data_IF_749416503188
#
_entry.id   IF_749416503188
#
_cell.length_a   1.000
_cell.length_b   1.000
_cell.length_c   1.000
_cell.angle_alpha   90.00
_cell.angle_beta   90.00
_cell.angle_gamma   90.00
#
_symmetry.space_group_name_H-M   'P 1'
#
loop_
_entity.id
_entity.type
_entity.pdbx_description
1 polymer ?
#
# COMPACT_ATOMS: atom_id res chain seq x y z
N UNK A 1 -20.49 -0.41 9.24
CA UNK A 1 -18.91 -0.46 9.31
C UNK A 1 -18.86 -1.76 9.80
N UNK A 2 -19.53 -2.22 11.05
CA UNK A 2 -19.11 -3.69 11.42
C UNK A 2 -19.50 -4.73 10.60
N UNK A 3 -21.00 -4.97 9.46
CA UNK A 3 -20.98 -6.25 8.47
C UNK A 3 -19.60 -6.01 8.13
N UNK A 4 -19.22 -4.94 7.02
CA UNK A 4 -18.19 -4.97 6.30
C UNK A 4 -16.89 -4.90 6.74
N UNK A 5 -16.57 -4.67 8.30
CA UNK A 5 -15.16 -5.08 8.56
C UNK A 5 -15.29 -6.93 8.63
N UNK A 6 -16.62 -7.32 9.68
CA UNK A 6 -15.97 -8.87 10.04
C UNK A 6 -16.17 -9.55 8.59
N UNK A 7 -16.94 -9.37 7.54
CA UNK A 7 -17.35 -10.16 6.20
C UNK A 7 -16.87 -9.84 5.12
N UNK A 8 -15.88 -8.77 5.04
CA UNK A 8 -15.13 -8.45 4.00
C UNK A 8 -13.10 -8.03 4.35
N UNK A 9 -13.16 -6.73 5.05
CA UNK A 9 -12.05 -6.70 5.10
C UNK A 9 -11.23 -7.38 6.23
N UNK A 10 -11.53 -8.17 7.41
CA UNK A 10 -10.89 -8.68 8.47
C UNK A 10 -10.27 -9.86 7.89
N UNK A 11 -11.38 -10.80 6.94
CA UNK A 11 -11.04 -11.77 6.14
C UNK A 11 -9.59 -11.65 5.21
N UNK A 12 -10.04 -10.53 4.18
CA UNK A 12 -9.25 -10.21 2.96
C UNK A 12 -7.95 -9.91 4.04
N UNK A 13 -7.47 -8.98 5.40
CA UNK A 13 -6.40 -8.84 5.66
C UNK A 13 -5.97 -10.00 6.23
N UNK A 14 -6.45 -10.57 6.70
CA UNK A 14 -6.17 -12.13 7.13
C UNK A 14 -5.15 -13.06 6.03
N UNK A 15 -5.57 -12.49 4.70
CA UNK A 15 -4.96 -13.35 3.52
C UNK A 15 -4.15 -12.68 3.31
N UNK A 16 -4.13 -11.23 3.62
CA UNK A 16 -2.88 -10.45 2.56
C UNK A 16 -1.63 -10.21 3.90
N UNK A 17 -1.83 -10.57 5.42
CA UNK A 17 -1.39 -9.95 6.59
C UNK A 17 -1.25 -11.11 7.16
N UNK A 18 -1.96 -12.26 7.30
CA UNK A 18 -2.24 -13.39 8.35
C UNK A 18 -0.44 -14.09 8.33
N UNK A 19 -0.60 -15.02 9.03
CA UNK A 19 0.82 -15.97 9.28
C UNK A 19 0.25 -16.94 8.50
N UNK A 20 1.57 -16.99 7.67
CA UNK A 20 2.11 -17.57 6.45
C UNK A 20 1.82 -17.15 5.19
N UNK A 21 1.76 -15.70 5.10
CA UNK A 21 2.06 -14.87 4.22
C UNK A 21 3.29 -13.81 3.64
N UNK A 22 4.10 -14.11 4.95
CA UNK A 22 5.31 -12.83 5.14
C UNK A 22 6.09 -13.14 3.06
N UNK A 23 6.03 -14.33 2.92
CA UNK A 23 6.31 -14.48 1.60
C UNK A 23 5.79 -13.93 0.42
N UNK A 24 4.31 -13.76 0.56
CA UNK A 24 3.62 -13.25 -0.87
C UNK A 24 3.87 -12.26 -1.02
N UNK A 25 3.96 -12.49 -2.23
CA UNK A 25 4.42 -11.08 -3.75
C UNK A 25 2.93 -10.50 -3.71
N UNK A 26 3.12 -9.13 -4.09
CA UNK A 26 2.20 -8.15 -4.16
C UNK A 26 1.57 -8.52 -5.67
N UNK A 27 2.29 -9.25 -6.35
CA UNK A 27 1.76 -9.39 -7.66
C UNK A 27 1.11 -10.66 -8.22
N UNK A 28 1.35 -11.50 -6.87
CA UNK A 28 0.08 -12.56 -6.78
C UNK A 28 -1.13 -12.74 -6.39
N UNK A 29 -1.46 -10.87 -5.78
CA UNK A 29 -2.85 -11.49 -5.15
C UNK A 29 -4.26 -10.96 -6.11
N UNK A 30 -3.60 -10.71 -7.12
CA UNK A 30 -4.71 -11.06 -8.46
C UNK A 30 -5.61 -11.75 -8.38
N UNK A 31 -5.59 -12.96 -8.04
CA UNK A 31 -6.81 -14.33 -8.16
C UNK A 31 -7.58 -13.93 -6.48
N UNK A 32 -7.22 -13.06 -5.59
CA UNK A 32 -7.94 -12.82 -4.43
C UNK A 32 -8.81 -11.54 -4.74
N UNK A 33 -8.41 -10.39 -5.03
CA UNK A 33 -9.03 -9.50 -5.88
C UNK A 33 -9.92 -9.89 -6.86
N UNK A 34 -9.84 -10.82 -7.66
CA UNK A 34 -11.46 -11.26 -8.54
C UNK A 34 -12.20 -11.44 -7.25
N UNK A 35 -11.87 -12.31 -6.85
CA UNK A 35 -12.43 -13.75 -5.42
C UNK A 35 -13.28 -12.44 -4.57
N UNK A 36 -12.77 -11.46 -4.28
CA UNK A 36 -13.11 -10.23 -3.13
C UNK A 36 -14.14 -9.88 -4.24
N UNK A 37 -13.69 -9.48 -5.04
CA UNK A 37 -14.92 -8.78 -6.14
C UNK A 37 -16.42 -9.51 -6.56
N UNK A 38 -16.06 -10.58 -6.96
CA UNK A 38 -17.17 -11.70 -7.53
C UNK A 38 -17.76 -12.26 -5.62
N UNK A 39 -17.32 -12.05 -4.52
CA UNK A 39 -17.62 -12.27 -3.21
C UNK A 39 -19.01 -10.94 -2.98
N UNK A 40 -18.65 -9.67 -3.09
CA UNK A 40 -19.14 -8.56 -2.96
C UNK A 40 -20.03 -8.48 -4.03
N UNK A 41 -20.03 -8.78 -4.75
CA UNK A 41 -21.50 -8.88 -6.01
C UNK A 41 -21.94 -10.08 -5.44
N UNK A 42 -22.04 -11.04 -5.21
CA UNK A 42 -23.16 -11.61 -4.66
C UNK A 42 -23.69 -11.73 -3.53
N UNK A 43 -22.73 -10.63 -2.46
CA UNK A 43 -23.54 -10.33 -1.24
C UNK A 43 -24.86 -9.12 -1.56
N UNK A 44 -24.27 -8.57 -3.06
CA UNK A 44 -25.33 -7.31 -3.37
C UNK A 44 -26.38 -7.74 -4.53
N UNK A 45 -26.38 -9.13 -5.21
CA UNK A 45 -27.24 -9.63 -5.57
C UNK A 45 -28.14 -10.65 -4.74
N UNK A 46 -27.84 -11.10 -3.49
CA UNK A 46 -28.53 -11.95 -2.55
C UNK A 46 -28.07 -11.15 -0.87
N UNK A 47 -28.61 -9.77 -0.67
CA UNK A 47 -28.76 -9.12 0.62
C UNK A 47 -28.99 -10.39 1.70
N UNK A 48 -29.93 -11.59 1.18
CA UNK A 48 -30.47 -12.19 2.42
C UNK A 48 -29.03 -13.34 2.79
N UNK A 49 -28.08 -13.49 1.91
CA UNK A 49 -26.88 -14.38 2.83
C UNK A 49 -26.09 -13.19 3.74
N UNK A 50 -26.77 -11.79 4.41
CA UNK A 50 -26.28 -10.90 5.30
C UNK A 50 -27.39 -10.81 6.55
N UNK A 51 -28.56 -10.65 5.83
CA UNK A 51 -29.73 -10.19 6.57
C UNK A 51 -30.73 -11.40 6.76
N UNK A 52 -30.66 -12.33 6.01
CA UNK A 52 -31.40 -13.89 5.88
C UNK A 52 -31.54 -14.50 7.63
N UNK A 53 -32.67 -15.13 8.08
CA UNK A 53 -32.76 -16.17 9.16
C UNK A 53 -31.32 -17.25 8.90
N UNK A 54 -31.09 -17.66 7.77
CA UNK A 54 -30.55 -19.12 7.33
C UNK A 54 -28.96 -17.75 7.07
N UNK A 55 -28.68 -16.91 7.22
CA UNK A 55 -27.37 -16.30 7.53
C UNK A 55 -26.32 -17.08 8.20
N UNK A 56 -25.13 -17.13 7.44
CA UNK A 56 -24.28 -17.86 8.09
C UNK A 56 -23.35 -17.18 7.74
N UNK A 57 -21.81 -17.37 8.27
CA UNK A 57 -20.62 -16.89 8.02
C UNK A 57 -20.27 -17.39 6.78
N UNK A 58 -20.16 -18.68 6.62
CA UNK A 58 -19.80 -19.50 5.41
C UNK A 58 -20.36 -18.91 3.78
N UNK A 59 -21.81 -18.62 3.94
CA UNK A 59 -21.86 -17.63 2.59
C UNK A 59 -21.65 -16.38 2.69
N UNK A 60 -21.59 -15.92 4.26
CA UNK A 60 -21.45 -14.14 4.25
C UNK A 60 -19.96 -13.78 4.22
N UNK A 61 -18.95 -14.39 4.85
CA UNK A 61 -17.65 -13.33 5.10
C UNK A 61 -16.75 -14.34 3.61
N UNK A 62 -15.89 -13.58 3.38
CA UNK A 62 -14.95 -13.85 2.05
C UNK A 62 -14.38 -15.10 2.58
N UNK A 63 -14.19 -16.14 1.97
CA UNK A 63 -13.77 -17.53 1.89
C UNK A 63 -14.17 -18.15 3.31
N UNK A 64 -15.58 -18.09 3.65
CA UNK A 64 -16.65 -18.92 4.40
C UNK A 64 -16.01 -19.05 5.70
N UNK A 65 -14.98 -17.85 6.02
CA UNK A 65 -14.48 -18.37 7.57
C UNK A 65 -15.50 -17.82 8.70
N UNK A 66 -15.47 -18.08 10.03
CA UNK A 66 -15.96 -17.88 11.47
C UNK A 66 -15.70 -16.25 11.92
N UNK A 67 -16.58 -15.97 11.87
CA UNK A 67 -16.63 -13.99 12.27
C UNK A 67 -15.57 -13.81 13.17
N UNK A 68 -14.79 -12.81 12.82
CA UNK A 68 -13.79 -12.54 13.60
C UNK A 68 -14.22 -11.95 14.84
N UNK A 69 -15.54 -11.20 15.13
CA UNK A 69 -16.16 -11.14 16.41
C UNK A 69 -17.75 -11.17 16.24
N UNK A 70 -18.13 -12.71 16.62
CA UNK A 70 -19.32 -13.27 16.81
C UNK A 70 -19.90 -12.51 17.63
N UNK A 71 -19.85 -11.98 18.81
CA UNK A 71 -20.57 -11.18 19.54
C UNK A 71 -20.84 -9.78 19.16
N UNK A 72 -20.21 -8.98 18.24
CA UNK A 72 -20.64 -8.03 17.31
C UNK A 72 -21.64 -8.41 16.10
N UNK A 73 -21.45 -9.27 15.34
CA UNK A 73 -22.37 -9.79 14.40
C UNK A 73 -23.68 -10.23 15.15
N UNK A 74 -23.74 -10.91 16.48
CA UNK A 74 -24.89 -11.06 17.62
C UNK A 74 -25.53 -10.14 17.88
N UNK A 75 -24.76 -9.14 18.16
CA UNK A 75 -25.44 -7.69 18.87
C UNK A 75 -25.99 -7.15 17.51
N UNK A 76 -25.18 -6.78 16.31
CA UNK A 76 -25.90 -6.31 14.98
C UNK A 76 -27.15 -6.95 14.78
N UNK A 77 -27.55 -8.41 14.92
CA UNK A 77 -28.66 -8.96 14.56
C UNK A 77 -29.72 -8.39 15.07
N UNK A 78 -29.47 -8.64 16.80
CA UNK A 78 -30.10 -8.48 17.53
C UNK A 78 -31.23 -6.31 17.32
N UNK A 79 -30.15 -6.06 16.82
CA UNK A 79 -30.71 -4.45 16.44
C UNK A 79 -30.99 -4.27 14.91
N UNK A 80 -30.77 -5.14 13.64
CA UNK A 80 -31.30 -4.57 12.53
C UNK A 80 -32.80 -4.84 12.58
N UNK A 81 -33.66 -5.72 13.36
CA UNK A 81 -35.32 -4.95 13.45
C UNK A 81 -35.57 -3.91 13.64
N UNK A 82 -34.76 -2.95 14.50
CA UNK A 82 -35.28 -2.03 15.19
C UNK A 82 -34.22 -1.05 14.21
N UNK A 83 -33.43 -1.14 13.24
CA UNK A 83 -32.91 -0.13 12.12
C UNK A 83 -33.38 -0.30 10.59
N UNK A 84 -34.24 0.27 10.86
CA UNK A 84 -35.00 0.73 9.13
C UNK A 84 -34.54 0.73 7.98
N UNK A 85 -33.67 1.32 8.20
CA UNK A 85 -32.15 1.84 7.29
C UNK A 85 -30.76 1.05 6.90
N UNK A 86 -30.90 0.41 8.02
CA UNK A 86 -29.66 -0.74 8.02
C UNK A 86 -29.34 -1.32 6.61
N UNK A 87 -30.08 -2.32 5.69
CA UNK A 87 -29.91 -2.67 4.95
C UNK A 87 -29.60 -2.32 4.00
N UNK A 88 -30.33 -1.00 3.40
CA UNK A 88 -29.85 0.03 2.60
C UNK A 88 -28.62 0.99 2.33
N UNK A 89 -27.96 1.48 3.82
CA UNK A 89 -27.08 1.86 4.25
C UNK A 89 -25.47 0.72 3.93
N UNK A 90 -25.91 -0.16 3.97
CA UNK A 90 -25.01 -1.72 4.16
C UNK A 90 -24.95 -1.95 2.41
N UNK A 91 -26.15 -1.98 1.51
CA UNK A 91 -26.11 -2.63 0.64
C UNK A 91 -24.82 -1.22 -0.54
N UNK A 92 -25.61 0.21 -0.15
CA UNK A 92 -24.92 1.38 -0.39
C UNK A 92 -23.28 0.76 -0.40
N UNK A 93 -22.87 0.98 0.59
CA UNK A 93 -21.43 0.93 1.04
C UNK A 93 -21.05 -0.27 0.41
N UNK A 94 -21.48 -1.53 0.07
CA UNK A 94 -20.70 -2.52 -0.70
C UNK A 94 -20.69 -2.06 -1.79
N UNK A 95 -21.73 -1.28 -2.82
CA UNK A 95 -21.60 -0.61 -3.91
C UNK A 95 -20.42 0.41 -4.08
N UNK A 96 -20.02 1.27 -3.11
CA UNK A 96 -19.07 1.66 -3.28
C UNK A 96 -17.56 0.89 -3.09
N UNK A 97 -17.81 0.01 -2.23
CA UNK A 97 -16.70 -0.56 -1.94
C UNK A 97 -16.28 -1.97 -3.25
N UNK A 98 -17.31 -1.78 -3.97
CA UNK A 98 -17.43 -2.68 -5.16
C UNK A 98 -16.51 -2.36 -6.28
N UNK A 99 -16.47 -0.24 -6.22
CA UNK A 99 -16.06 0.45 -7.12
C UNK A 99 -14.67 0.38 -7.36
N UNK A 100 -14.69 0.66 -5.68
CA UNK A 100 -12.97 1.33 -5.01
C UNK A 100 -12.15 -0.06 -5.65
N UNK A 101 -12.72 -1.44 -5.20
CA UNK A 101 -12.00 -2.76 -5.50
C UNK A 101 -11.61 -2.56 -7.31
N UNK A 102 -12.71 -2.74 -7.76
CA UNK A 102 -12.41 -2.49 -9.04
C UNK A 102 -11.76 -1.81 -9.74
N UNK A 103 -11.71 -0.22 -9.39
CA UNK A 103 -10.35 0.66 -9.59
C UNK A 103 -9.11 0.50 -9.08
N UNK A 104 -8.88 -0.47 -7.78
CA UNK A 104 -7.78 -0.84 -7.14
C UNK A 104 -7.08 -2.61 -8.45
N UNK A 105 -8.45 -3.11 -8.26
CA UNK A 105 -7.54 -4.08 -8.91
C UNK A 105 -7.21 -4.26 -10.05
N UNK A 106 -8.00 -3.24 -10.98
CA UNK A 106 -7.66 -3.31 -12.64
C UNK A 106 -6.97 -3.37 -13.39
N UNK A 107 -5.08 -2.82 -12.72
CA UNK A 107 -3.82 -3.54 -13.04
C UNK A 107 -3.75 -5.23 -12.74
N UNK A 108 -4.35 -5.97 -12.13
CA UNK A 108 -4.40 -7.47 -11.83
C UNK A 108 -5.43 -8.14 -13.25
N UNK A 109 -5.97 -7.18 -13.90
CA UNK A 109 -7.28 -8.22 -14.52
C UNK A 109 -6.58 -8.75 -15.26
N UNK A 110 -7.18 -10.36 -15.41
CA UNK A 110 -7.00 -10.94 -17.07
C UNK A 110 -6.48 -10.50 -17.98
N UNK A 111 -5.28 -11.00 -18.58
CA UNK A 111 -4.47 -9.78 -19.59
C UNK A 111 -3.82 -9.02 -19.86
N UNK A 112 -3.96 -8.47 -18.35
CA UNK A 112 -2.76 -7.01 -17.97
C UNK A 112 -1.39 -7.71 -17.72
N UNK A 113 -0.45 -6.56 -17.99
CA UNK A 113 0.92 -6.61 -17.83
C UNK A 113 1.16 -7.45 -16.17
N UNK A 114 0.44 -7.14 -15.26
CA UNK A 114 0.79 -8.34 -13.97
C UNK A 114 0.33 -9.43 -14.41
N UNK A 115 -0.62 -10.14 -14.73
CA UNK A 115 -0.86 -11.03 -15.07
C UNK A 115 -0.26 -11.56 -16.36
N UNK A 116 0.46 -11.18 -17.00
CA UNK A 116 1.24 -11.64 -18.47
C UNK A 116 2.67 -11.87 -17.92
N UNK A 117 3.09 -11.32 -16.56
CA UNK A 117 4.16 -11.02 -16.33
C UNK A 117 4.65 -12.93 -16.16
N UNK A 118 5.85 -13.12 -16.40
CA UNK A 118 6.13 -14.54 -16.01
C UNK A 118 7.36 -14.35 -14.66
N UNK A 119 6.89 -15.76 -14.17
CA UNK A 119 7.25 -15.75 -13.14
C UNK A 119 8.84 -15.39 -12.07
N UNK A 120 10.11 -15.38 -13.36
CA UNK A 120 11.32 -14.62 -12.91
C UNK A 120 10.73 -13.01 -12.92
N UNK A 121 9.95 -12.70 -14.15
CA UNK A 121 9.59 -10.85 -13.73
C UNK A 121 9.18 -10.77 -12.33
N UNK A 122 8.33 -11.51 -12.11
CA UNK A 122 7.25 -11.49 -10.81
C UNK A 122 8.83 -11.32 -9.84
N UNK A 123 9.36 -12.89 -9.76
CA UNK A 123 10.24 -12.31 -8.86
C UNK A 123 11.44 -11.33 -8.60
N UNK A 124 11.87 -10.70 -9.80
CA UNK A 124 12.75 -9.76 -9.97
C UNK A 124 11.67 -8.42 -9.56
N UNK A 125 10.60 -8.15 -9.57
CA UNK A 125 9.71 -7.28 -9.15
C UNK A 125 8.88 -7.38 -7.94
N UNK A 126 9.64 -8.53 -6.73
CA UNK A 126 8.86 -9.07 -5.27
C UNK A 126 9.29 -7.59 -4.66
N UNK A 127 7.82 -7.52 -4.09
CA UNK A 127 7.48 -6.42 -3.38
C UNK A 127 6.49 -7.41 -2.57
N UNK A 128 6.51 -7.00 -1.40
CA UNK A 128 5.20 -7.32 0.20
C UNK A 128 4.28 -7.04 -0.18
N UNK A 129 3.27 -8.03 -0.18
CA UNK A 129 2.06 -7.88 -0.03
C UNK A 129 1.43 -6.51 0.36
N UNK A 130 2.00 -6.10 1.32
CA UNK A 130 1.82 -4.87 1.91
C UNK A 130 2.65 -3.88 2.70
N UNK A 131 2.51 -2.69 2.45
CA UNK A 131 3.50 -2.04 2.43
C UNK A 131 3.89 -1.25 3.96
N UNK A 132 3.00 -2.10 4.77
CA UNK A 132 3.41 -2.14 6.46
C UNK A 132 4.92 -1.37 6.63
N UNK A 133 5.59 -1.97 6.21
CA UNK A 133 7.25 -1.72 6.30
C UNK A 133 7.55 -0.26 6.63
N UNK A 134 7.05 0.32 5.16
CA UNK A 134 6.95 1.59 4.22
C UNK A 134 6.49 2.78 5.20
N UNK A 135 5.00 2.07 5.69
CA UNK A 135 4.60 2.80 6.44
C UNK A 135 4.49 3.49 7.79
N UNK A 136 5.47 2.12 7.81
CA UNK A 136 6.63 2.16 9.76
C UNK A 136 7.28 3.07 9.21
N UNK A 137 8.29 3.00 8.46
CA UNK A 137 9.39 3.55 7.72
C UNK A 137 8.67 5.26 7.89
N UNK A 138 7.87 5.52 7.32
CA UNK A 138 7.45 7.14 6.83
C UNK A 138 7.02 7.50 7.97
N UNK A 139 5.89 6.64 9.20
CA UNK A 139 5.64 7.41 10.36
C UNK A 139 6.94 7.57 11.35
N UNK A 140 8.06 6.40 11.48
CA UNK A 140 9.13 6.85 11.65
C UNK A 140 10.13 8.07 11.57
N UNK A 141 10.14 8.34 10.34
CA UNK A 141 10.52 9.73 9.66
C UNK A 141 9.96 10.83 10.32
N UNK A 142 8.34 10.95 9.89
CA UNK A 142 7.83 11.92 10.93
C UNK A 142 7.94 12.04 12.40
N UNK A 143 8.25 11.33 13.39
CA UNK A 143 8.10 11.21 14.39
C UNK A 143 9.46 11.73 13.93
N UNK A 144 10.82 11.39 13.74
CA UNK A 144 12.12 11.73 13.80
C UNK A 144 12.31 13.25 13.54
N UNK A 145 11.89 13.49 12.41
CA UNK A 145 11.52 15.28 11.99
C UNK A 145 11.02 16.23 12.77
N UNK A 146 10.14 15.52 13.42
CA UNK A 146 9.19 16.66 14.33
C UNK A 146 10.16 17.37 15.59
N UNK A 147 10.91 16.05 16.12
CA UNK A 147 11.82 16.11 17.08
C UNK A 147 13.11 16.53 17.13
N UNK A 148 13.66 16.89 15.05
CA UNK A 148 14.99 16.98 15.13
C UNK A 148 14.44 17.85 13.96
N UNK A 149 13.87 19.61 13.99
CA UNK A 149 13.46 19.85 12.52
C UNK A 149 14.92 20.23 11.88
N UNK A 150 15.60 20.32 12.21
CA UNK A 150 16.84 20.27 11.05
C UNK A 150 17.52 19.46 10.42
N UNK A 151 16.84 18.54 11.12
CA UNK A 151 16.85 16.91 10.05
C UNK A 151 17.10 16.72 8.70
N UNK A 152 17.89 16.85 8.21
CA UNK A 152 17.29 16.16 6.47
C UNK A 152 16.56 14.90 6.56
N UNK A 153 16.69 14.71 5.07
CA UNK A 153 16.44 13.48 4.36
C UNK A 153 17.57 12.43 4.42
N UNK A 154 18.72 13.25 4.04
CA UNK A 154 20.24 12.11 3.82
C UNK A 154 20.51 11.92 5.27
N UNK A 155 20.53 12.83 6.26
CA UNK A 155 20.60 12.08 7.47
C UNK A 155 20.15 11.57 8.32
N UNK A 156 18.68 11.62 8.23
CA UNK A 156 17.56 10.38 8.16
C UNK A 156 18.23 9.24 8.21
N UNK A 157 17.93 8.85 6.12
CA UNK A 157 18.01 7.64 5.59
C UNK A 157 19.84 7.19 6.07
N UNK A 158 20.91 7.80 6.55
CA UNK A 158 22.03 7.45 7.19
C UNK A 158 21.91 7.33 7.89
N UNK A 159 21.19 7.34 8.94
CA UNK A 159 20.98 6.88 10.22
C UNK A 159 20.41 5.15 10.42
N UNK A 160 19.18 6.05 9.41
CA UNK A 160 18.49 4.91 9.50
C UNK A 160 19.39 3.41 8.75
N UNK A 161 20.25 3.40 8.01
CA UNK A 161 21.10 2.52 7.46
C UNK A 161 22.04 2.42 8.56
N UNK A 162 22.41 2.74 8.98
CA UNK A 162 23.44 2.76 10.43
C UNK A 162 22.99 1.81 11.54
N UNK A 163 21.74 1.71 12.04
CA UNK A 163 21.43 1.35 12.72
C UNK A 163 20.56 0.08 12.45
N UNK A 164 20.36 0.12 10.77
CA UNK A 164 19.49 -1.66 10.31
C UNK A 164 21.09 -2.32 9.79
N UNK A 165 21.97 -1.75 9.50
CA UNK A 165 23.21 -2.75 9.23
C UNK A 165 23.87 -2.53 10.07
N UNK A 166 24.02 -2.70 11.48
CA UNK A 166 24.68 -2.37 12.54
C UNK A 166 26.06 -2.17 12.56
N UNK A 167 25.65 -0.82 11.48
CA UNK A 167 27.55 -0.50 11.20
C UNK A 167 28.53 -0.20 12.02
N UNK A 168 27.49 0.31 13.42
CA UNK A 168 28.53 0.36 14.75
C UNK A 168 29.90 -0.45 15.08
N UNK A 169 28.70 -1.90 14.63
CA UNK A 169 29.75 -3.53 15.24
C UNK A 169 30.51 -3.94 14.14
N UNK A 170 30.74 -3.24 12.91
CA UNK A 170 31.41 -3.01 11.66
C UNK A 170 32.83 -2.10 11.70
N UNK A 171 32.25 -1.03 12.50
CA UNK A 171 33.12 0.05 12.65
C UNK A 171 33.75 0.08 13.95
N UNK A 172 33.60 -0.50 14.76
CA UNK A 172 34.45 -1.00 16.02
C UNK A 172 35.11 -2.30 15.83
N UNK A 173 34.90 -3.10 15.15
CA UNK A 173 35.87 -4.63 14.61
C UNK A 173 36.82 -4.28 13.62
N UNK A 174 36.56 -3.03 12.80
CA UNK A 174 37.47 -2.93 11.01
C UNK A 174 37.87 -1.72 11.59
N UNK A 175 37.72 -0.10 11.71
CA UNK A 175 38.31 0.74 11.72
C UNK A 175 39.27 1.01 12.42
N UNK A 176 40.53 1.63 12.02
CA UNK A 176 41.02 2.60 12.61
C UNK A 176 40.84 3.94 12.78
N UNK A 177 41.54 4.92 14.21
CA UNK A 177 41.50 6.18 13.91
C UNK A 177 41.79 7.17 12.97
N UNK A 178 42.44 6.45 11.66
CA UNK A 178 42.82 7.43 10.65
C UNK A 178 41.30 7.17 10.20
N UNK A 179 40.88 5.81 9.69
CA UNK A 179 39.33 5.73 8.80
C UNK A 179 38.08 6.48 10.03
N UNK A 180 38.39 6.60 10.72
CA UNK A 180 37.10 7.62 11.16
C UNK A 180 37.61 9.32 10.84
N UNK A 181 38.60 9.51 10.47
CA UNK A 181 39.51 11.16 10.61
C UNK A 181 38.80 11.17 9.29
N UNK A 182 39.24 9.91 8.38
CA UNK A 182 38.70 10.05 6.66
C UNK A 182 37.26 10.15 6.66
N UNK A 183 36.30 9.32 7.37
CA UNK A 183 34.80 9.64 6.99
C UNK A 183 34.55 10.77 7.64
N UNK A 184 34.76 11.20 8.68
CA UNK A 184 34.33 12.75 9.24
C UNK A 184 34.62 13.70 8.31
N UNK A 185 36.31 13.98 6.82
CA UNK A 185 36.21 14.50 6.44
C UNK A 185 35.32 14.28 5.38
N UNK A 186 35.04 12.89 4.38
CA UNK A 186 34.30 12.73 3.62
C UNK A 186 32.45 13.38 3.76
N UNK A 187 32.60 13.24 4.89
CA UNK A 187 31.05 13.49 5.76
C UNK A 187 31.05 15.08 5.60
N UNK A 188 31.99 15.73 5.75
CA UNK A 188 31.85 17.11 5.58
C UNK A 188 31.76 17.73 3.90
N UNK A 189 32.77 17.41 3.19
CA UNK A 189 32.47 17.11 2.04
C UNK A 189 31.06 17.31 0.77
N UNK A 190 30.37 16.06 1.61
CA UNK A 190 29.37 15.89 1.36
C UNK A 190 27.97 17.12 1.50
N UNK A 191 28.19 17.12 3.01
CA UNK A 191 27.03 18.54 3.56
C UNK A 191 27.57 19.79 2.33
N UNK A 192 28.94 20.09 2.15
CA UNK A 192 29.42 21.02 1.25
C UNK A 192 29.09 21.37 0.10
N UNK A 193 28.71 19.90 -0.47
CA UNK A 193 28.14 19.91 -1.67
C UNK A 193 26.92 20.23 -2.10
N UNK A 194 26.03 20.60 -0.99
CA UNK A 194 24.89 21.32 -1.46
C UNK A 194 23.83 20.66 -2.06
N UNK A 195 23.90 18.73 -1.74
CA UNK A 195 22.68 18.16 -2.82
C UNK A 195 21.45 18.08 -1.65
N UNK A 196 21.62 18.49 -0.45
CA UNK A 196 19.95 18.41 -0.03
C UNK A 196 19.79 20.06 -0.11
N UNK A 197 20.31 21.06 -0.31
CA UNK A 197 19.84 22.39 -1.10
C UNK A 197 19.50 22.70 -2.05
N UNK A 198 20.01 21.08 -2.64
CA UNK A 198 19.49 21.01 -4.55
C UNK A 198 17.67 20.61 -4.25
N UNK A 199 18.03 19.33 -3.50
CA UNK A 199 16.76 18.60 -2.79
C UNK A 199 15.41 19.55 -2.87
N UNK A 200 15.90 20.36 -1.62
CA UNK A 200 14.43 21.34 -1.43
C UNK A 200 14.28 22.11 -2.54
N UNK A 201 15.21 22.53 -3.00
CA UNK A 201 14.90 23.57 -3.82
C UNK A 201 14.21 22.94 -5.69
N UNK A 202 14.14 21.61 -5.62
CA UNK A 202 13.37 20.86 -6.13
C UNK A 202 11.82 20.59 -5.91
N UNK A 203 11.95 20.40 -4.50
CA UNK A 203 10.38 20.44 -3.44
C UNK A 203 10.14 21.55 -3.89
N UNK A 204 10.70 22.88 -3.78
CA UNK A 204 10.06 24.23 -3.57
C UNK A 204 9.09 24.02 -5.14
N UNK A 205 10.15 24.48 -6.58
CA UNK A 205 10.05 24.26 -7.10
C UNK A 205 8.68 23.22 -7.70
N UNK A 206 8.91 22.48 -7.20
CA UNK A 206 7.52 20.69 -7.89
C UNK A 206 5.88 21.23 -7.12
N UNK A 207 6.48 22.01 -6.02
CA UNK A 207 5.19 22.88 -5.27
C UNK A 207 4.49 24.07 -5.64
N UNK A 208 5.27 24.96 -6.83
CA UNK A 208 5.21 25.95 -6.86
C UNK A 208 4.09 25.61 -8.62
N UNK A 209 4.58 24.66 -8.99
CA UNK A 209 4.24 23.92 -10.29
C UNK A 209 2.91 23.77 -10.30
N UNK A 210 2.55 22.73 -8.91
CA UNK A 210 1.22 22.11 -8.69
C UNK A 210 -0.09 22.95 -8.79
N UNK A 211 -0.48 24.70 -8.19
CA UNK A 211 -1.51 25.17 -8.92
C UNK A 211 -1.48 25.58 -10.38
N UNK A 212 -0.29 25.57 -11.11
CA UNK A 212 -1.10 25.89 -12.39
C UNK A 212 -1.28 24.09 -12.95
N UNK A 213 -0.78 23.20 -12.76
CA UNK A 213 -0.65 22.04 -13.25
C UNK A 213 -2.85 21.79 -12.33
N UNK A 214 -3.37 21.89 -11.34
CA UNK A 214 -4.20 21.97 -10.78
C UNK A 214 -5.29 22.57 -11.68
N UNK A 215 -4.94 24.15 -12.24
CA UNK A 215 -5.69 25.22 -12.80
C UNK A 215 -6.15 24.64 -14.22
N UNK A 216 -5.17 23.82 -14.83
CA UNK A 216 -4.98 22.94 -16.13
C UNK A 216 -6.46 21.76 -16.05
N UNK A 217 -7.15 21.32 -14.71
CA UNK A 217 -7.84 19.97 -14.64
C UNK A 217 -9.43 20.61 -14.99
N UNK A 218 -9.77 20.89 -15.93
CA UNK A 218 -10.74 21.16 -16.55
C UNK A 218 -11.20 20.31 -18.02
N UNK A 219 -9.91 20.39 -18.15
CA UNK A 219 -9.91 19.95 -20.09
C UNK A 219 -9.43 18.72 -20.32
N UNK A 220 -8.57 17.96 -19.07
CA UNK A 220 -7.39 16.92 -19.36
C UNK A 220 -8.15 16.00 -18.49
N UNK A 221 -9.28 15.30 -18.66
CA UNK A 221 -9.93 14.13 -17.88
C UNK A 221 -9.73 13.10 -18.92
N UNK A 222 -9.23 13.44 -20.01
CA UNK A 222 -9.80 12.00 -21.28
C UNK A 222 -8.20 11.17 -21.37
N UNK A 223 -7.11 12.26 -21.69
CA UNK A 223 -5.85 11.52 -22.05
C UNK A 223 -4.59 11.80 -21.18
N UNK A 224 -4.53 11.81 -20.54
CA UNK A 224 -3.10 12.26 -19.45
C UNK A 224 -2.84 10.72 -18.55
N UNK A 225 -3.18 9.81 -18.79
CA UNK A 225 -2.94 8.18 -17.81
C UNK A 225 -2.16 7.60 -18.91
N UNK A 226 -2.36 7.61 -20.23
CA UNK A 226 -1.35 7.08 -21.42
C UNK A 226 0.31 7.37 -21.44
N UNK A 227 0.74 8.75 -20.77
CA UNK A 227 2.25 8.84 -20.85
C UNK A 227 2.95 9.01 -19.61
N UNK A 228 2.55 8.99 -18.54
CA UNK A 228 3.13 9.19 -17.53
C UNK A 228 4.06 7.76 -16.92
N UNK A 229 2.94 6.70 -17.65
CA UNK A 229 3.94 5.90 -17.53
C UNK A 229 4.77 4.95 -18.63
N UNK A 230 5.10 5.37 -19.61
CA UNK A 230 5.68 5.27 -20.44
C UNK A 230 7.34 5.40 -20.97
N UNK A 231 7.61 6.45 -20.01
CA UNK A 231 8.99 7.04 -19.62
C UNK A 231 9.73 5.88 -18.45
N UNK A 232 9.35 5.72 -17.67
CA UNK A 232 9.64 4.64 -16.76
C UNK A 232 10.11 3.43 -16.41
N UNK A 233 8.67 2.40 -17.77
CA UNK A 233 8.99 1.44 -17.81
C UNK A 233 9.63 1.41 -19.07
N UNK A 234 9.70 1.88 -20.20
CA UNK A 234 10.61 1.62 -21.32
C UNK A 234 12.12 1.71 -20.84
N UNK A 235 12.47 2.23 -19.83
CA UNK A 235 14.07 2.63 -18.99
C UNK A 235 14.21 1.27 -18.65
N UNK A 236 13.39 0.12 -17.86
CA UNK A 236 13.87 -0.74 -17.39
C UNK A 236 13.77 -1.95 -18.57
N UNK A 237 12.71 -1.98 -19.28
CA UNK A 237 13.35 -2.77 -20.15
C UNK A 237 13.91 -2.92 -21.63
N UNK A 238 14.57 -1.92 -21.52
CA UNK A 238 15.60 -1.53 -22.86
C UNK A 238 17.23 -1.46 -22.29
N UNK A 239 17.16 -2.62 -20.97
CA UNK A 239 18.55 -2.47 -20.96
C UNK A 239 19.13 -3.42 -20.33
N UNK A 240 18.09 -4.66 -20.72
CA UNK A 240 18.20 -6.14 -20.72
C UNK A 240 17.86 -6.91 -21.91
N UNK A 241 18.36 -6.01 -22.83
CA UNK A 241 18.78 -6.70 -24.40
C UNK A 241 20.10 -5.70 -25.08
N UNK A 242 20.80 -5.84 -24.13
CA UNK A 242 21.89 -5.47 -24.46
C UNK A 242 23.35 -6.57 -23.82
#
# INVERSE_FOLDING_TARGET
MTIYHVLITHPYLRQVRGPGTENTNLLDLGPLHQELRNHIQSLLDDPGLIFGSDASYETATLGGREWSDPSAMETMFKLIPSLPHVREITMAFFRGALTTWTSFSAKFAPGGLIDQASATERQLAWMPSTNDTNEGALSAYHVAVRGKPSLTLHQYNAQAMFQRNSTQDFMDAVLTPKDHAYIMWEARCVDESGEERKRQQKIIDFGSRQPSCRKRKPLVKFYGILNCSRTTSKRIFYRLRR
#
